data_IF_492225857322
#
_entry.id   IF_492225857322
#
_cell.length_a   1.000
_cell.length_b   1.000
_cell.length_c   1.000
_cell.angle_alpha   90.00
_cell.angle_beta   90.00
_cell.angle_gamma   90.00
#
_symmetry.space_group_name_H-M   'P 1'
#
loop_
_entity.id
_entity.type
_entity.pdbx_description
1 polymer ?
#
# COMPACT_ATOMS: atom_id res chain seq x y z
N UNK A 1 -6.53 -60.97 7.81
CA UNK A 1 -7.57 -59.90 7.79
C UNK A 1 -6.39 -58.37 8.02
N UNK A 2 -6.27 -58.27 6.65
CA UNK A 2 -5.27 -56.35 5.93
C UNK A 2 -6.54 -55.80 6.12
N UNK A 3 -6.32 -54.72 6.85
CA UNK A 3 -6.92 -53.14 6.74
C UNK A 3 -6.77 -52.90 5.61
N UNK A 4 -7.84 -52.24 4.82
CA UNK A 4 -7.14 -51.18 3.38
C UNK A 4 -6.79 -49.89 3.88
N UNK A 5 -5.67 -49.47 3.41
CA UNK A 5 -5.42 -47.96 3.68
C UNK A 5 -6.22 -47.22 3.29
N UNK A 6 -6.58 -46.31 4.45
CA UNK A 6 -7.37 -45.35 4.76
C UNK A 6 -7.00 -44.43 3.49
N UNK A 7 -7.77 -43.90 2.19
CA UNK A 7 -7.83 -43.20 1.55
C UNK A 7 -7.60 -42.07 2.24
N UNK A 8 -6.42 -41.02 1.66
CA UNK A 8 -6.08 -39.78 2.27
C UNK A 8 -7.56 -38.70 1.81
N UNK A 9 -8.03 -37.97 3.19
CA UNK A 9 -9.09 -36.88 2.26
C UNK A 9 -8.67 -36.16 1.17
N UNK A 10 -9.83 -36.24 0.19
CA UNK A 10 -9.61 -35.42 -1.01
C UNK A 10 -8.53 -33.94 -0.67
N UNK A 11 -7.53 -34.14 -0.94
CA UNK A 11 -6.74 -32.87 -0.82
C UNK A 11 -7.23 -31.36 -1.23
N UNK A 12 -7.21 -30.70 -0.77
CA UNK A 12 -7.96 -28.73 -1.15
C UNK A 12 -7.16 -28.68 -1.81
N UNK A 13 -7.65 -28.03 -2.94
CA UNK A 13 -7.37 -27.83 -4.67
C UNK A 13 -5.68 -27.05 -4.16
N UNK A 14 -4.56 -26.78 -4.71
CA UNK A 14 -3.58 -26.53 -4.79
C UNK A 14 -3.45 -24.38 -4.27
N UNK A 15 -4.34 -24.00 -4.84
CA UNK A 15 -4.79 -22.91 -4.54
C UNK A 15 -4.88 -22.53 -3.06
N UNK A 16 -6.08 -23.51 -2.37
CA UNK A 16 -6.55 -23.11 -1.09
C UNK A 16 -5.20 -23.93 0.14
N UNK A 17 -4.84 -24.27 -0.49
CA UNK A 17 -3.10 -24.87 0.21
C UNK A 17 -2.59 -24.02 0.58
N UNK A 18 -2.58 -22.70 -0.91
CA UNK A 18 -1.49 -21.77 -0.79
C UNK A 18 -1.97 -20.38 -0.10
N UNK A 19 -3.29 -20.14 -0.02
CA UNK A 19 -3.67 -19.45 0.50
C UNK A 19 -3.85 -19.45 1.85
N UNK A 20 -4.37 -20.90 2.33
CA UNK A 20 -4.23 -20.92 4.18
C UNK A 20 -2.53 -21.18 4.45
N UNK A 21 -1.55 -21.31 3.48
CA UNK A 21 -0.40 -21.33 4.09
C UNK A 21 0.39 -19.60 4.04
N UNK A 22 -0.65 -18.69 3.03
CA UNK A 22 0.12 -17.41 3.21
C UNK A 22 -1.05 -16.82 4.55
N UNK A 23 -2.30 -17.18 5.09
CA UNK A 23 -2.91 -16.90 6.03
C UNK A 23 -2.22 -16.75 7.35
N UNK A 24 -1.70 -17.94 7.72
CA UNK A 24 -0.70 -18.29 8.52
C UNK A 24 0.92 -17.88 8.57
N UNK A 25 1.11 -17.13 7.15
CA UNK A 25 1.92 -16.33 7.10
C UNK A 25 2.08 -15.45 7.66
N UNK A 26 1.24 -14.56 7.15
CA UNK A 26 0.78 -12.85 7.84
C UNK A 26 0.16 -13.21 9.40
N UNK A 27 0.22 -14.44 9.95
CA UNK A 27 -0.47 -14.03 11.62
C UNK A 27 1.02 -13.97 12.41
N UNK A 28 2.20 -14.67 11.28
CA UNK A 28 3.22 -14.88 11.84
C UNK A 28 4.24 -13.48 11.43
N UNK A 29 3.66 -12.65 10.64
CA UNK A 29 4.66 -11.68 10.07
C UNK A 29 4.95 -10.65 11.11
N UNK A 30 6.54 -10.43 11.77
CA UNK A 30 6.74 -9.10 12.39
C UNK A 30 6.23 -7.92 11.73
N UNK A 31 6.34 -7.87 10.13
CA UNK A 31 5.88 -6.46 9.18
C UNK A 31 5.44 -5.52 9.65
N UNK A 32 4.25 -6.29 10.53
CA UNK A 32 2.83 -5.18 10.37
C UNK A 32 3.12 -4.49 11.40
N UNK A 33 4.24 -4.62 12.74
CA UNK A 33 4.63 -4.65 13.95
C UNK A 33 5.43 -3.64 13.50
N UNK A 34 6.20 -3.49 12.38
CA UNK A 34 7.11 -2.00 11.80
C UNK A 34 6.29 -0.84 11.14
N UNK A 35 4.94 -1.07 11.23
CA UNK A 35 3.91 -0.19 10.79
C UNK A 35 3.81 0.73 12.03
N UNK A 36 3.30 0.09 13.23
CA UNK A 36 3.05 0.64 14.34
C UNK A 36 4.47 1.94 15.04
N UNK A 37 5.09 2.48 15.03
CA UNK A 37 6.24 3.34 14.84
C UNK A 37 6.17 4.31 13.83
N UNK A 38 6.24 3.85 12.67
CA UNK A 38 5.63 4.65 11.46
C UNK A 38 4.53 5.51 11.44
N UNK A 39 3.61 4.90 12.16
CA UNK A 39 2.18 5.86 12.32
C UNK A 39 2.36 6.49 13.58
N UNK A 40 3.16 6.22 14.69
CA UNK A 40 2.87 7.00 15.75
C UNK A 40 4.25 8.13 14.98
N UNK A 41 5.25 7.92 14.32
CA UNK A 41 5.92 8.52 13.86
C UNK A 41 4.97 10.05 13.18
N UNK A 42 3.76 9.12 11.81
CA UNK A 42 2.79 10.26 11.45
C UNK A 42 2.07 10.99 12.27
N UNK A 43 1.69 10.42 13.49
CA UNK A 43 0.70 11.22 14.25
C UNK A 43 1.07 12.43 15.05
N UNK A 44 2.62 12.06 15.11
CA UNK A 44 3.31 12.96 15.90
C UNK A 44 3.64 14.35 15.12
N UNK A 45 3.98 13.65 13.76
CA UNK A 45 4.35 14.85 12.75
C UNK A 45 2.93 15.34 12.43
N UNK A 46 1.78 15.08 12.44
CA UNK A 46 0.70 15.43 12.22
C UNK A 46 0.30 16.51 13.27
N UNK A 47 0.55 16.70 14.19
CA UNK A 47 0.31 17.20 15.64
C UNK A 47 1.60 18.24 15.67
N UNK A 48 2.22 17.47 15.44
CA UNK A 48 3.57 19.02 15.96
C UNK A 48 3.66 20.27 14.31
N UNK A 49 2.39 19.60 13.36
CA UNK A 49 2.56 20.56 12.35
C UNK A 49 0.98 21.56 12.85
N UNK A 50 0.30 21.31 13.49
CA UNK A 50 -1.05 21.99 13.69
C UNK A 50 -0.24 23.38 14.11
N UNK A 51 -1.48 24.35 14.63
CA UNK A 51 -0.64 25.94 14.74
C UNK A 51 -1.57 25.84 16.29
N UNK A 52 -1.05 26.25 17.29
CA UNK A 52 -1.17 25.87 18.72
C UNK A 52 -2.30 26.50 19.18
N UNK A 53 -3.14 27.49 18.30
CA UNK A 53 -4.40 28.41 17.99
C UNK A 53 -5.62 27.71 17.14
N UNK A 54 -4.87 26.30 16.92
CA UNK A 54 -6.37 25.53 15.84
C UNK A 54 -7.50 24.97 17.25
N UNK A 55 -6.90 24.84 18.01
CA UNK A 55 -8.48 24.67 18.87
C UNK A 55 -9.03 25.98 19.22
N UNK A 56 -8.89 27.16 19.02
CA UNK A 56 -9.89 28.56 19.24
C UNK A 56 -10.27 28.82 17.97
N UNK A 57 -9.53 28.45 16.96
CA UNK A 57 -9.93 29.55 15.54
C UNK A 57 -11.21 28.82 15.12
N UNK A 58 -12.15 29.93 14.12
CA UNK A 58 -13.55 29.51 13.40
C UNK A 58 -13.08 28.36 12.52
N UNK A 59 -14.12 27.88 12.98
CA UNK A 59 -14.34 26.64 11.31
C UNK A 59 -14.15 26.24 10.14
N UNK A 60 -14.10 27.66 9.63
CA UNK A 60 -13.83 27.40 8.14
C UNK A 60 -12.25 27.65 8.45
N UNK A 61 -11.37 28.29 9.24
CA UNK A 61 -9.87 28.55 9.17
C UNK A 61 -9.20 26.76 9.22
N UNK A 62 -10.00 26.06 10.73
CA UNK A 62 -9.63 24.45 10.62
C UNK A 62 -9.62 24.47 9.40
N UNK A 63 -11.03 24.39 8.67
CA UNK A 63 -11.16 23.75 7.16
C UNK A 63 -9.73 23.76 6.34
N UNK A 64 -9.50 25.07 6.10
CA UNK A 64 -8.71 25.19 4.97
C UNK A 64 -7.34 24.43 5.49
N UNK A 65 -6.87 24.43 6.65
CA UNK A 65 -5.66 23.96 7.32
C UNK A 65 -6.05 22.41 7.22
N UNK A 66 -6.89 21.48 7.57
CA UNK A 66 -7.19 20.26 7.37
C UNK A 66 -7.15 20.24 5.60
N UNK A 67 -7.47 20.72 4.61
CA UNK A 67 -7.26 20.24 3.41
C UNK A 67 -5.78 20.53 2.76
N UNK A 68 -4.92 21.50 3.57
CA UNK A 68 -3.59 21.96 3.45
C UNK A 68 -2.77 20.65 3.59
N UNK A 69 -3.48 19.75 5.18
CA UNK A 69 -2.73 18.87 5.58
C UNK A 69 -2.98 17.45 4.80
N UNK A 70 -4.12 17.62 4.59
CA UNK A 70 -4.85 15.89 3.91
C UNK A 70 -3.73 14.97 3.10
N UNK A 71 -3.27 15.97 1.83
CA UNK A 71 -3.02 15.59 0.64
C UNK A 71 -1.24 15.26 1.37
N UNK A 72 -0.80 15.88 2.49
CA UNK A 72 0.94 15.84 2.78
C UNK A 72 0.80 14.61 4.05
N UNK A 73 -0.38 14.61 4.72
CA UNK A 73 -0.44 13.67 5.66
C UNK A 73 -0.90 11.86 4.82
N UNK A 74 -1.43 11.99 4.16
CA UNK A 74 -2.04 11.04 3.55
C UNK A 74 -0.99 10.59 1.83
N UNK A 75 -0.24 10.91 1.64
CA UNK A 75 1.01 11.08 0.75
C UNK A 75 1.93 10.50 1.80
N UNK A 76 2.36 10.57 2.67
CA UNK A 76 3.47 10.11 3.63
C UNK A 76 2.87 8.69 3.81
N UNK A 77 1.25 8.23 4.55
CA UNK A 77 0.35 6.96 5.03
C UNK A 77 1.30 6.04 3.65
N UNK A 78 0.60 6.58 2.24
CA UNK A 78 0.47 5.63 1.06
C UNK A 78 1.82 5.39 1.04
N UNK A 79 2.92 5.97 1.03
CA UNK A 79 4.42 5.81 1.02
C UNK A 79 5.08 5.04 1.95
N UNK A 80 4.25 4.85 3.54
CA UNK A 80 4.57 3.72 4.67
C UNK A 80 4.09 2.59 4.06
N UNK A 81 2.78 2.59 3.64
CA UNK A 81 2.07 1.42 3.20
C UNK A 81 2.76 0.75 1.63
N UNK A 82 3.13 1.34 0.67
CA UNK A 82 4.28 1.01 -0.27
C UNK A 82 5.59 0.54 0.28
N UNK A 83 6.30 1.23 1.03
CA UNK A 83 7.46 0.58 1.32
C UNK A 83 7.41 -1.04 2.18
N UNK A 84 6.26 -1.23 2.67
CA UNK A 84 5.71 -2.16 3.63
C UNK A 84 5.55 -3.62 2.75
N UNK A 85 4.59 -3.11 1.44
CA UNK A 85 4.31 -3.85 1.11
C UNK A 85 5.53 -4.61 -0.17
N UNK A 86 6.31 -3.84 -0.15
CA UNK A 86 7.84 -3.79 -0.73
C UNK A 86 8.66 -4.69 -0.04
N UNK A 87 8.52 -4.26 1.46
CA UNK A 87 9.62 -5.49 2.10
C UNK A 87 8.81 -6.20 2.77
N UNK A 88 7.39 -6.96 2.69
CA UNK A 88 7.00 -7.93 2.66
C UNK A 88 7.45 -9.61 2.16
N UNK A 89 7.31 -8.69 0.12
CA UNK A 89 7.87 -9.46 -0.50
C UNK A 89 9.16 -10.08 -0.62
N UNK A 90 10.01 -8.67 -0.49
CA UNK A 90 11.91 -8.85 -0.54
C UNK A 90 12.49 -9.61 0.39
N UNK A 91 11.79 -9.66 1.87
CA UNK A 91 12.17 -10.35 2.85
C UNK A 91 12.04 -11.65 2.83
N UNK A 92 10.97 -12.12 2.33
CA UNK A 92 10.38 -13.75 2.41
C UNK A 92 11.01 -14.20 1.22
N UNK A 93 11.50 -13.16 0.38
CA UNK A 93 12.43 -13.87 -1.14
C UNK A 93 13.79 -14.67 0.00
N UNK A 94 14.64 -13.26 0.78
CA UNK A 94 15.62 -13.59 1.35
C UNK A 94 15.80 -14.66 1.98
N UNK A 95 14.38 -14.84 2.92
CA UNK A 95 14.15 -16.05 3.73
C UNK A 95 14.10 -17.62 3.18
N UNK A 96 13.87 -17.05 1.55
CA UNK A 96 13.84 -18.59 1.21
C UNK A 96 12.08 -19.12 1.05
N UNK A 97 11.47 -18.07 1.41
CA UNK A 97 10.32 -18.33 1.84
C UNK A 97 9.19 -18.61 0.87
N UNK A 98 9.79 -17.20 -0.48
CA UNK A 98 9.00 -17.38 -1.58
C UNK A 98 9.59 -18.85 -2.70
N UNK A 99 10.72 -19.40 -2.95
CA UNK A 99 11.04 -20.45 -2.88
C UNK A 99 10.54 -21.67 -2.88
N UNK A 100 10.14 -21.81 -1.74
CA UNK A 100 9.57 -23.16 -0.99
C UNK A 100 8.43 -22.97 -1.90
N UNK A 101 7.55 -21.75 -1.09
CA UNK A 101 6.13 -21.74 -1.68
C UNK A 101 5.72 -22.27 -2.98
N UNK A 102 7.01 -21.68 -3.82
CA UNK A 102 6.48 -22.32 -5.45
C UNK A 102 6.59 -23.37 -6.08
N UNK A 103 7.55 -24.51 -5.36
CA UNK A 103 7.33 -25.62 -5.37
C UNK A 103 5.64 -26.41 -5.01
N UNK A 104 5.06 -26.28 -4.06
CA UNK A 104 4.42 -26.44 -3.74
C UNK A 104 2.48 -26.03 -4.67
N UNK A 105 2.96 -24.55 -5.35
CA UNK A 105 1.85 -24.02 -5.37
C UNK A 105 1.89 -23.19 -6.98
N UNK A 106 3.55 -23.48 -7.79
CA UNK A 106 3.40 -22.95 -8.99
C UNK A 106 3.85 -21.23 -8.46
N UNK A 107 4.38 -20.67 -9.43
CA UNK A 107 5.09 -18.85 -9.29
C UNK A 107 3.86 -18.34 -9.99
N UNK A 108 3.16 -18.29 -10.32
CA UNK A 108 2.30 -17.47 -10.89
C UNK A 108 1.29 -17.56 -9.64
N UNK A 109 0.85 -18.63 -9.28
CA UNK A 109 -0.55 -18.66 -8.33
C UNK A 109 0.24 -18.33 -7.17
N UNK A 110 1.11 -18.25 -6.64
CA UNK A 110 1.61 -18.06 -4.85
C UNK A 110 2.43 -15.96 -5.77
N UNK A 111 2.54 -15.88 -6.57
CA UNK A 111 2.57 -14.74 -7.04
C UNK A 111 1.17 -13.63 -6.77
N UNK A 112 -0.13 -14.84 -7.60
CA UNK A 112 -1.36 -13.84 -7.35
C UNK A 112 -1.65 -14.03 -5.80
N UNK A 113 -1.65 -14.72 -5.05
CA UNK A 113 -2.11 -15.10 -3.76
C UNK A 113 -1.32 -14.37 -2.86
N UNK A 114 0.05 -13.97 -3.23
CA UNK A 114 0.59 -13.08 -2.34
C UNK A 114 0.03 -11.39 -2.81
N UNK A 115 0.06 -10.72 -3.88
CA UNK A 115 -0.32 -9.93 -4.19
C UNK A 115 -2.02 -9.83 -3.84
N UNK A 116 -2.79 -10.60 -3.40
CA UNK A 116 -3.69 -10.19 -2.83
C UNK A 116 -3.93 -10.19 -1.52
N UNK A 117 -3.11 -10.65 -0.86
CA UNK A 117 -3.04 -10.66 0.96
C UNK A 117 -2.39 -9.62 1.18
N UNK A 118 -1.21 -9.18 0.04
CA UNK A 118 -0.50 -7.51 -0.04
C UNK A 118 -1.53 -6.26 0.09
N UNK A 119 -2.23 -6.75 -0.89
CA UNK A 119 -3.47 -6.13 -0.66
C UNK A 119 -4.10 -5.84 0.18
N UNK A 120 -4.97 -7.03 0.46
CA UNK A 120 -5.51 -7.17 1.69
C UNK A 120 -5.04 -6.74 3.28
N UNK A 121 -3.60 -6.50 3.58
CA UNK A 121 -2.89 -5.95 4.46
C UNK A 121 -2.63 -4.64 4.58
N UNK A 122 -2.81 -4.59 3.38
CA UNK A 122 -2.14 -2.74 2.88
C UNK A 122 -3.85 -1.76 2.88
N UNK A 123 -4.67 -2.06 3.36
CA UNK A 123 -6.27 -2.41 3.09
C UNK A 123 -6.21 -2.08 4.57
N UNK A 124 -5.91 -3.01 5.53
CA UNK A 124 -6.38 -3.13 7.12
C UNK A 124 -5.57 -2.36 7.76
N UNK A 125 -4.00 -2.70 7.69
CA UNK A 125 -2.84 -1.54 7.87
C UNK A 125 -3.28 -0.05 7.79
N UNK A 126 -3.44 0.25 6.49
CA UNK A 126 -3.46 1.48 6.23
C UNK A 126 -4.75 2.46 6.57
N UNK A 127 -5.83 1.52 6.56
CA UNK A 127 -7.55 1.62 7.03
C UNK A 127 -7.34 1.87 8.76
N UNK A 128 -6.26 0.95 9.49
CA UNK A 128 -6.20 1.97 11.00
C UNK A 128 -5.62 2.88 11.11
N UNK A 129 -4.57 3.04 9.88
CA UNK A 129 -3.20 4.30 10.24
C UNK A 129 -4.16 5.80 9.76
N UNK A 130 -5.14 5.46 8.53
CA UNK A 130 -6.03 6.52 8.40
C UNK A 130 -7.27 6.76 9.38
N UNK A 131 -7.90 6.22 10.48
CA UNK A 131 -8.31 6.36 10.98
C UNK A 131 -7.77 6.79 12.20
N UNK A 132 -6.62 6.46 12.80
CA UNK A 132 -5.76 6.63 13.78
C UNK A 132 -5.84 8.49 13.43
N UNK A 133 -5.04 8.82 12.03
CA UNK A 133 -4.71 10.17 11.70
C UNK A 133 -5.81 10.80 11.82
N UNK A 134 -7.28 10.49 11.05
CA UNK A 134 -8.50 11.00 11.39
C UNK A 134 -8.85 11.41 12.85
N UNK A 135 -8.90 10.73 13.59
CA UNK A 135 -8.99 10.51 15.65
C UNK A 135 -8.03 11.59 15.81
N UNK A 136 -6.71 11.75 15.59
CA UNK A 136 -5.51 12.73 16.12
C UNK A 136 -5.99 13.72 15.71
N UNK A 137 -6.55 14.05 14.62
CA UNK A 137 -6.84 15.37 14.04
C UNK A 137 -8.64 16.11 14.66
N UNK A 138 -9.41 15.04 14.41
CA UNK A 138 -10.42 15.45 15.26
C UNK A 138 -10.58 15.79 16.86
N UNK A 139 -9.36 14.99 17.62
CA UNK A 139 -9.14 15.39 19.32
C UNK A 139 -8.68 16.88 19.07
N UNK A 140 -7.91 16.89 18.35
CA UNK A 140 -7.39 17.95 18.07
C UNK A 140 -7.79 19.26 18.10
N UNK A 141 -8.47 19.20 16.60
CA UNK A 141 -9.61 20.55 16.11
C UNK A 141 -10.79 20.47 16.58
N UNK A 142 -11.52 19.38 16.95
CA UNK A 142 -12.86 19.01 16.64
C UNK A 142 -13.02 19.40 15.58
N UNK A 143 -12.73 18.88 14.47
CA UNK A 143 -12.67 19.15 12.94
C UNK A 143 -12.62 17.50 12.37
N UNK A 144 -13.21 16.67 10.99
CA UNK A 144 -13.07 15.65 10.50
C UNK A 144 -11.56 16.70 9.86
N UNK A 145 -10.40 15.43 9.01
CA UNK A 145 -9.72 15.99 7.98
C UNK A 145 -9.88 15.33 7.05
N UNK A 146 -10.68 14.70 6.70
CA UNK A 146 -10.98 13.83 5.55
C UNK A 146 -12.38 13.93 5.11
N UNK A 147 -13.15 14.54 4.12
CA UNK A 147 -14.81 14.45 3.94
C UNK A 147 -14.87 12.88 4.15
N UNK A 148 -15.96 12.36 4.72
CA UNK A 148 -16.43 11.17 4.70
C UNK A 148 -16.85 10.37 3.14
N UNK A 149 -17.19 11.38 2.33
CA UNK A 149 -17.49 10.93 0.89
C UNK A 149 -15.91 10.30 0.27
N UNK A 150 -14.72 10.70 0.44
CA UNK A 150 -13.53 10.14 0.10
C UNK A 150 -13.08 9.33 0.74
N UNK A 151 -13.67 8.51 1.97
CA UNK A 151 -12.52 7.72 2.73
C UNK A 151 -12.60 6.25 1.65
N UNK A 152 -13.21 5.88 1.17
CA UNK A 152 -13.72 4.96 0.34
C UNK A 152 -12.73 4.88 -0.67
N UNK A 153 -12.30 5.94 -1.14
CA UNK A 153 -11.42 6.28 -2.47
C UNK A 153 -9.99 6.71 -1.43
N UNK A 154 -9.96 7.08 -0.78
CA UNK A 154 -8.17 7.19 0.15
C UNK A 154 -7.86 5.63 0.34
N UNK A 155 -9.15 4.81 0.66
CA UNK A 155 -8.66 3.25 1.07
C UNK A 155 -7.98 2.46 -0.19
N UNK A 156 -8.74 3.08 -1.12
CA UNK A 156 -8.46 2.13 -2.41
C UNK A 156 -7.15 2.94 -2.69
N UNK A 157 -6.77 4.12 -2.94
CA UNK A 157 -5.50 4.70 -3.15
C UNK A 157 -4.01 3.80 -2.54
N UNK A 158 -4.69 3.88 -0.52
CA UNK A 158 -3.37 3.15 -0.24
C UNK A 158 -3.38 1.77 -0.29
N UNK A 159 -4.74 0.67 -0.53
CA UNK A 159 -4.49 -0.65 -1.20
C UNK A 159 -3.79 -0.51 -2.22
N UNK A 160 -3.90 0.32 -3.42
CA UNK A 160 -3.29 0.27 -4.57
C UNK A 160 -1.78 0.81 -4.40
N UNK A 161 -1.41 1.28 -3.34
CA UNK A 161 -0.31 1.65 -3.22
C UNK A 161 0.91 0.36 -2.53
N UNK A 162 -0.06 0.00 -1.69
CA UNK A 162 1.21 -1.17 -0.94
C UNK A 162 0.81 -2.23 -2.08
N UNK A 163 -0.19 -3.22 -3.10
CA UNK A 163 0.23 -3.09 -4.15
C UNK A 163 1.06 -2.72 -5.56
N UNK A 164 1.52 -1.18 -5.31
CA UNK A 164 2.37 -0.94 -6.12
C UNK A 164 4.14 -1.34 -4.83
N UNK A 165 3.90 -1.02 -4.15
CA UNK A 165 5.27 -1.33 -3.29
C UNK A 165 5.47 -2.92 -3.57
N UNK A 166 4.61 -4.01 -3.55
CA UNK A 166 4.84 -4.96 -3.72
C UNK A 166 5.33 -5.76 -5.26
N UNK A 167 4.77 -5.05 -6.26
CA UNK A 167 5.17 -5.07 -7.55
C UNK A 167 7.04 -4.85 -8.12
N UNK A 168 7.22 -3.53 -7.54
CA UNK A 168 8.42 -2.91 -7.58
C UNK A 168 9.14 -3.81 -6.73
N UNK A 169 8.88 -4.68 -4.96
CA UNK A 169 9.54 -5.47 -4.73
C UNK A 169 9.82 -6.81 -5.38
N UNK A 170 9.44 -7.14 -6.21
CA UNK A 170 9.07 -8.44 -6.99
C UNK A 170 9.80 -7.94 -7.85
N UNK A 171 10.47 -6.88 -8.76
CA UNK A 171 11.36 -6.59 -9.74
C UNK A 171 12.34 -6.19 -8.74
N UNK A 172 12.79 -5.62 -8.17
CA UNK A 172 14.06 -5.46 -7.24
C UNK A 172 14.46 -6.00 -6.43
N UNK A 173 13.74 -6.74 -5.88
CA UNK A 173 14.23 -8.47 -4.54
C UNK A 173 15.59 -7.85 -3.48
N UNK A 174 16.14 -6.81 -3.20
CA UNK A 174 16.76 -6.43 -2.56
C UNK A 174 16.04 -5.43 -1.57
N UNK A 175 16.06 -5.86 0.01
CA UNK A 175 14.94 -5.18 0.59
C UNK A 175 16.06 -3.94 1.19
N UNK A 176 17.00 -3.93 0.73
CA UNK A 176 17.82 -2.27 0.81
C UNK A 176 17.23 -1.23 0.13
N UNK A 177 17.27 -2.08 -1.33
CA UNK A 177 17.23 -1.12 -2.69
C UNK A 177 15.56 -0.88 -2.74
N UNK A 178 14.98 -1.78 -2.21
CA UNK A 178 13.20 -1.13 -2.16
C UNK A 178 12.97 0.37 -0.95
N UNK A 179 14.10 0.28 0.36
CA UNK A 179 13.84 1.30 0.52
C UNK A 179 14.36 2.62 0.38
N UNK A 180 15.11 2.57 -1.23
CA UNK A 180 15.20 4.20 -2.03
C UNK A 180 14.58 4.49 -3.39
N UNK A 181 14.05 2.94 -3.60
CA UNK A 181 13.57 2.71 -4.99
C UNK A 181 11.98 3.43 -4.87
N UNK A 182 11.37 2.41 -3.75
CA UNK A 182 9.66 2.44 -4.03
C UNK A 182 9.60 4.31 -3.40
N UNK A 183 10.05 5.04 -2.83
CA UNK A 183 9.61 6.43 -2.44
C UNK A 183 10.80 7.08 -3.70
N UNK A 184 11.69 7.05 -4.69
CA UNK A 184 12.16 7.47 -5.58
C UNK A 184 11.02 7.22 -7.12
N UNK A 185 10.29 6.38 -6.67
CA UNK A 185 9.04 6.13 -7.88
C UNK A 185 7.59 6.78 -7.60
N UNK A 186 7.66 7.21 -6.40
CA UNK A 186 6.38 7.88 -6.08
C UNK A 186 6.30 9.63 -5.73
N UNK A 187 7.86 9.51 -4.96
CA UNK A 187 7.94 10.95 -4.78
C UNK A 187 8.25 12.11 -5.67
N UNK A 188 9.07 11.71 -6.88
CA UNK A 188 9.20 12.52 -8.00
C UNK A 188 7.88 13.55 -8.74
N UNK A 189 6.72 13.10 -8.55
CA UNK A 189 5.34 13.78 -8.38
C UNK A 189 5.56 14.61 -7.62
N UNK A 190 5.85 15.47 -6.35
CA UNK A 190 6.01 16.74 -5.97
C UNK A 190 7.03 17.37 -5.83
N UNK A 191 8.01 16.77 -6.41
CA UNK A 191 8.98 17.69 -6.94
C UNK A 191 9.22 18.21 -8.52
N UNK A 192 8.28 17.53 -9.43
CA UNK A 192 7.61 18.30 -10.68
C UNK A 192 6.67 18.99 -10.35
N UNK A 193 5.71 19.29 -9.62
CA UNK A 193 4.39 19.67 -9.03
C UNK A 193 4.98 21.11 -9.78
N UNK A 194 6.05 21.28 -9.30
CA UNK A 194 6.32 23.11 -9.40
C UNK A 194 6.63 23.46 -10.98
N UNK A 195 7.50 22.50 -11.48
CA UNK A 195 8.26 22.47 -12.56
C UNK A 195 7.34 22.38 -14.23
N UNK A 196 6.97 21.08 -14.20
CA UNK A 196 5.88 20.54 -15.08
C UNK A 196 4.71 19.55 -14.52
N UNK A 197 3.51 20.31 -14.25
CA UNK A 197 2.61 20.30 -13.44
C UNK A 197 1.85 18.91 -14.03
N UNK A 198 1.60 19.09 -15.78
CA UNK A 198 1.14 18.27 -16.48
C UNK A 198 2.24 16.37 -16.36
N UNK A 199 2.74 16.56 -16.16
CA UNK A 199 3.99 15.33 -15.88
C UNK A 199 3.18 15.14 -14.40
N UNK A 200 3.62 15.56 -13.62
CA UNK A 200 3.59 15.66 -12.02
C UNK A 200 1.90 14.64 -11.96
N UNK A 201 0.75 15.24 -12.38
CA UNK A 201 -0.50 14.95 -12.99
C UNK A 201 -0.53 13.19 -12.94
N UNK A 202 0.19 12.50 -14.25
CA UNK A 202 0.48 11.35 -14.49
C UNK A 202 1.12 10.41 -13.63
N UNK A 203 2.06 11.06 -12.52
CA UNK A 203 2.93 10.03 -11.46
C UNK A 203 1.98 9.45 -11.14
N UNK A 204 2.97 8.37 -10.07
CA UNK A 204 1.99 7.16 -9.59
C UNK A 204 1.68 7.75 -8.17
N UNK A 205 2.10 8.68 -7.54
CA UNK A 205 1.84 9.11 -6.58
C UNK A 205 0.26 10.44 -6.47
N UNK A 206 0.81 11.30 -7.70
CA UNK A 206 -0.23 12.48 -7.73
C UNK A 206 -1.73 11.57 -8.41
N UNK A 207 -1.41 10.77 -9.40
CA UNK A 207 -3.03 9.84 -9.69
C UNK A 207 -3.29 8.70 -8.53
N UNK A 208 -2.62 8.56 -7.39
CA UNK A 208 -3.47 8.04 -6.15
C UNK A 208 -3.88 9.03 -5.41
N UNK A 209 -3.26 10.05 -5.24
CA UNK A 209 -3.84 11.45 -3.82
C UNK A 209 -4.83 12.21 -4.81
N UNK A 210 -5.13 12.39 -6.21
CA UNK A 210 -6.20 12.62 -7.31
C UNK A 210 -7.52 12.07 -7.28
N UNK A 211 -7.25 10.71 -7.65
CA UNK A 211 -8.36 9.38 -7.22
C UNK A 211 -8.98 9.20 -6.07
N UNK A 212 -8.30 9.73 -5.17
CA UNK A 212 -8.93 9.45 -3.31
C UNK A 212 -9.22 11.07 -3.41
N UNK A 213 -9.44 12.11 -4.18
CA UNK A 213 -9.87 13.35 -4.09
C UNK A 213 -9.41 14.58 -2.84
N UNK A 214 -7.69 14.06 -2.61
CA UNK A 214 -6.94 14.59 -1.94
C UNK A 214 -6.24 15.98 -2.79
N UNK A 215 -5.85 15.80 -4.04
CA UNK A 215 -5.19 16.49 -4.35
C UNK A 215 -6.56 17.62 -4.79
N UNK A 216 -6.12 18.74 -4.80
CA UNK A 216 -6.55 20.49 -4.97
C UNK A 216 -7.13 20.66 -6.43
N UNK A 217 -5.99 20.14 -7.57
CA UNK A 217 -5.35 20.31 -8.79
C UNK A 217 -5.00 19.08 -9.89
N UNK A 218 -5.63 19.17 -11.22
CA UNK A 218 -4.90 18.11 -11.63
C UNK A 218 -5.99 17.50 -12.34
N UNK A 219 -5.54 15.57 -12.85
CA UNK A 219 -7.08 15.40 -13.48
C UNK A 219 -7.96 15.18 -12.68
N UNK A 220 -9.16 14.78 -13.05
CA UNK A 220 -10.39 13.91 -12.51
C UNK A 220 -10.32 12.86 -11.69
N UNK A 221 -10.76 12.87 -10.41
CA UNK A 221 -10.50 11.77 -10.36
C UNK A 221 -10.68 10.63 -10.66
N UNK A 222 -11.83 10.11 -12.07
CA UNK A 222 -12.22 8.98 -12.57
C UNK A 222 -10.73 9.08 -13.53
N UNK A 223 -10.32 10.12 -14.26
CA UNK A 223 -9.17 10.05 -14.90
C UNK A 223 -7.83 9.31 -14.11
N UNK A 224 -7.50 9.64 -12.84
CA UNK A 224 -6.39 10.12 -12.38
C UNK A 224 -6.20 8.26 -12.09
N UNK A 225 -7.89 7.54 -11.10
CA UNK A 225 -8.20 6.27 -11.09
C UNK A 225 -7.60 5.13 -12.15
N UNK A 226 -8.06 5.42 -13.67
CA UNK A 226 -7.49 5.45 -14.59
C UNK A 226 -6.08 4.98 -15.19
N UNK A 227 -5.64 6.34 -15.17
CA UNK A 227 -3.65 5.93 -14.74
C UNK A 227 -3.41 5.24 -13.88
N UNK A 228 -3.81 5.56 -12.71
CA UNK A 228 -3.48 4.61 -11.59
C UNK A 228 -3.71 2.98 -11.83
N UNK A 229 -4.66 2.58 -12.37
CA UNK A 229 -4.83 1.11 -12.57
C UNK A 229 -4.10 0.81 -14.12
N UNK A 230 -3.76 1.52 -15.03
CA UNK A 230 -2.52 1.50 -16.22
C UNK A 230 -1.13 1.08 -15.69
N UNK A 231 -0.58 2.25 -14.73
CA UNK A 231 0.45 2.38 -13.86
C UNK A 231 0.66 0.96 -13.61
N UNK A 232 -0.40 0.39 -12.76
CA UNK A 232 -0.41 -0.81 -11.78
C UNK A 232 -0.37 -2.03 -13.09
N UNK A 233 -1.17 -2.25 -13.77
CA UNK A 233 -1.35 -3.17 -14.78
C UNK A 233 0.15 -3.13 -15.55
N UNK A 234 0.98 -1.92 -16.03
CA UNK A 234 2.14 -2.00 -16.47
C UNK A 234 3.45 -2.61 -15.91
N UNK A 235 3.48 -2.73 -14.29
CA UNK A 235 3.84 -3.20 -13.28
C UNK A 235 3.44 -4.28 -12.77
N UNK A 236 2.76 -5.05 -13.08
CA UNK A 236 1.73 -6.37 -12.48
C UNK A 236 2.59 -7.03 -13.98
N UNK A 237 2.11 -6.71 -15.80
CA UNK A 237 2.82 -6.95 -16.37
C UNK A 237 3.95 -7.85 -16.17
N UNK A 238 4.85 -6.55 -16.07
CA UNK A 238 6.19 -6.66 -16.06
C UNK A 238 6.99 -7.44 -14.95
N UNK A 239 6.41 -7.59 -13.51
CA UNK A 239 6.54 -8.49 -12.58
C UNK A 239 6.28 -10.24 -13.17
N UNK A 240 5.15 -10.42 -13.76
CA UNK A 240 4.59 -11.56 -14.44
C UNK A 240 5.60 -12.00 -14.85
N UNK A 241 6.03 -11.34 -16.37
CA UNK A 241 7.14 -11.47 -17.13
C UNK A 241 8.33 -11.91 -16.05
N UNK A 242 8.74 -11.07 -15.32
CA UNK A 242 10.01 -11.64 -14.57
C UNK A 242 10.12 -12.89 -14.34
N UNK A 243 8.83 -13.21 -13.33
CA UNK A 243 8.36 -14.74 -12.75
C UNK A 243 8.31 -15.59 -13.30
N UNK A 244 7.85 -15.56 -14.53
CA UNK A 244 7.85 -16.51 -15.36
C UNK A 244 8.85 -16.84 -16.16
N UNK A 245 9.70 -15.97 -16.54
CA UNK A 245 11.65 -16.23 -16.89
C UNK A 245 12.36 -17.08 -15.93
N UNK A 246 12.28 -16.43 -14.43
CA UNK A 246 12.92 -17.22 -13.83
C UNK A 246 12.60 -18.47 -13.42
N UNK A 247 11.20 -19.05 -13.79
CA UNK A 247 10.87 -20.45 -13.48
C UNK A 247 11.27 -21.52 -14.76
N UNK A 248 11.90 -20.82 -16.30
CA UNK A 248 12.42 -21.68 -17.27
C UNK A 248 14.36 -21.74 -16.56
N UNK A 249 14.93 -21.22 -15.45
CA UNK A 249 16.04 -21.25 -15.45
C UNK A 249 16.43 -22.42 -14.15
#
# INVERSE_FOLDING_TARGET
MTSAPAVPPVGRGPIVRTIAAELRRVRGDPLPWAFLPAMLFLIVSLLASLPAELGIAPAPAIAEVAVGLSASVFSSLILVVAVLGALGVTLADKAGVLARAQLYGGPVAVFGVRAATTLLTSLLLGGVGAVALETAFLVASGQELLPPATAGRTLAAIGAAGLWGYLVGVLIRSPILVLFVVPATLVPAALLADIAPSLADVLPLQTLLSSAGLAHEGLGGAASAAIACAWLLVLGAAAVLVVRRRDRL
#
